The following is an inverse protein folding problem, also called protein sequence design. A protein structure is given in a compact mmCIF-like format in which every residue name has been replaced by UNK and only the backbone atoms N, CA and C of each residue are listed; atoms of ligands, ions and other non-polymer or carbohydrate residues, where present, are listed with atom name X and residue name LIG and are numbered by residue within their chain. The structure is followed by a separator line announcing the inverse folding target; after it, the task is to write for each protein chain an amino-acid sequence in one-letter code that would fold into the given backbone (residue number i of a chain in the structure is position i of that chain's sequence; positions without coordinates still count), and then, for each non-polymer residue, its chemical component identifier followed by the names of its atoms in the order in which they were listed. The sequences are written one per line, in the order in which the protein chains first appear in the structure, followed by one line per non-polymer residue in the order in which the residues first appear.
data_IF_091600234941
#
_entry.id   IF_091600234941
#
_cell.length_a   1.000
_cell.length_b   1.000
_cell.length_c   1.000
_cell.angle_alpha   90.00
_cell.angle_beta   90.00
_cell.angle_gamma   90.00
#
_symmetry.space_group_name_H-M   'P 1'
#
loop_
_entity.id
_entity.type
_entity.pdbx_description
1 polymer ?
#
# COMPACT_ATOMS: atom_id res chain seq x y z
N UNK A 1 6.62 -13.35 0.26
CA UNK A 1 6.49 -11.91 -0.04
C UNK A 1 4.69 -11.57 -0.12
N UNK A 2 4.38 -10.07 0.04
CA UNK A 2 2.91 -9.82 0.02
C UNK A 2 1.95 -10.58 -1.02
N UNK A 3 2.70 -10.18 -2.39
CA UNK A 3 2.16 -10.45 -3.20
C UNK A 3 2.13 -12.22 -3.97
N UNK A 4 2.52 -12.82 -3.16
CA UNK A 4 2.32 -14.48 -3.32
C UNK A 4 1.36 -14.99 -2.07
N UNK A 5 1.23 -14.19 -0.70
CA UNK A 5 0.49 -14.24 0.24
C UNK A 5 -1.04 -13.81 -0.34
N UNK A 6 -1.60 -12.91 -1.07
CA UNK A 6 -2.24 -12.46 -1.72
C UNK A 6 -3.11 -13.51 -2.78
N UNK A 7 -2.05 -14.74 -3.62
CA UNK A 7 -2.49 -15.11 -4.45
C UNK A 7 -2.60 -14.23 -5.67
N UNK A 8 -1.53 -13.39 -5.80
CA UNK A 8 -1.27 -12.40 -6.71
C UNK A 8 -2.82 -11.91 -7.25
N UNK A 9 -3.75 -11.38 -6.57
CA UNK A 9 -4.39 -10.53 -6.88
C UNK A 9 -4.38 -9.23 -5.45
N UNK A 10 -4.96 -8.30 -6.41
CA UNK A 10 -5.40 -7.33 -5.50
C UNK A 10 -6.15 -7.33 -4.09
N UNK A 11 -5.79 -7.09 -3.22
CA UNK A 11 -6.42 -7.21 -1.64
C UNK A 11 -7.84 -6.03 -1.27
N UNK A 12 -8.08 -5.07 -2.73
CA UNK A 12 -9.00 -4.07 -2.38
C UNK A 12 -9.69 -4.02 -3.21
N UNK A 13 -9.80 -4.87 -4.85
CA UNK A 13 -10.25 -4.80 -6.24
C UNK A 13 -10.65 -6.14 -6.52
N UNK A 14 -9.85 -6.92 -5.59
CA UNK A 14 -9.97 -8.56 -6.16
C UNK A 14 -9.55 -8.86 -7.54
N UNK A 15 -9.02 -7.75 -8.65
CA UNK A 15 -8.79 -8.37 -9.98
C UNK A 15 -7.11 -8.83 -9.55
N UNK A 16 -7.18 -9.62 -10.45
CA UNK A 16 -5.55 -10.30 -10.42
C UNK A 16 -4.87 -9.32 -11.29
N UNK A 17 -2.94 -9.76 -10.63
CA UNK A 17 -2.13 -9.16 -11.70
C UNK A 17 -2.02 -9.39 -13.02
N UNK A 18 -2.51 -10.54 -13.71
CA UNK A 18 -2.68 -10.66 -15.07
C UNK A 18 -3.72 -10.23 -15.84
N UNK A 19 -4.98 -10.08 -14.79
CA UNK A 19 -6.15 -8.74 -15.45
C UNK A 19 -5.29 -7.36 -14.87
N UNK A 20 -4.68 -7.06 -14.21
CA UNK A 20 -3.99 -5.60 -14.57
C UNK A 20 -3.35 -5.59 -15.73
N UNK A 21 -2.63 -6.37 -15.76
CA UNK A 21 -1.60 -6.44 -16.91
C UNK A 21 -2.10 -6.51 -18.12
N UNK A 22 -3.06 -7.04 -18.25
CA UNK A 22 -3.68 -6.76 -19.41
C UNK A 22 -4.45 -5.70 -19.81
N UNK A 23 -5.52 -5.07 -18.90
CA UNK A 23 -5.97 -4.03 -19.22
C UNK A 23 -5.52 -2.69 -18.46
N UNK A 24 -4.73 -2.46 -17.91
CA UNK A 24 -3.93 -1.03 -17.66
C UNK A 24 -2.33 -1.41 -17.46
N UNK A 25 -1.80 -2.55 -18.43
CA UNK A 25 -0.43 -2.85 -18.30
C UNK A 25 0.22 -2.37 -17.24
N UNK A 26 -0.03 -2.70 -15.76
CA UNK A 26 0.77 -2.75 -14.34
C UNK A 26 0.21 -3.68 -13.86
N UNK A 27 1.67 -3.65 -12.99
CA UNK A 27 1.78 -4.57 -11.98
C UNK A 27 0.98 -4.49 -11.04
N UNK A 28 1.13 -5.22 -9.87
CA UNK A 28 0.73 -4.85 -8.32
C UNK A 28 1.86 -4.51 -7.97
N UNK A 29 1.76 -3.57 -6.78
CA UNK A 29 2.60 -2.86 -5.64
C UNK A 29 2.27 -3.49 -4.30
N UNK A 30 3.15 -3.34 -3.62
CA UNK A 30 3.31 -3.73 -2.49
C UNK A 30 2.67 -2.24 -1.60
N UNK A 31 1.60 -2.53 -0.67
CA UNK A 31 1.50 -0.98 -0.15
C UNK A 31 1.73 -1.48 1.44
N UNK A 32 2.30 -0.72 2.31
CA UNK A 32 2.36 -0.31 3.99
C UNK A 32 0.82 0.34 4.14
N UNK A 33 -0.07 -0.66 5.15
CA UNK A 33 -1.12 -0.41 5.62
C UNK A 33 -0.88 0.55 6.65
N UNK A 34 -0.07 0.93 7.46
CA UNK A 34 0.65 2.15 7.77
C UNK A 34 1.57 2.27 7.13
N UNK A 35 1.95 3.63 6.89
CA UNK A 35 3.23 4.12 6.67
C UNK A 35 4.44 3.73 7.10
N UNK A 36 5.54 3.76 6.28
CA UNK A 36 6.61 3.10 6.51
C UNK A 36 7.66 3.90 7.46
N UNK A 37 7.39 5.25 7.68
CA UNK A 37 7.83 6.61 8.51
C UNK A 37 7.23 6.53 9.88
N UNK A 38 5.69 5.57 10.08
CA UNK A 38 5.36 5.99 11.53
C UNK A 38 5.79 4.58 12.52
N UNK A 39 6.39 3.24 11.97
CA UNK A 39 6.95 2.73 12.72
C UNK A 39 8.57 2.95 13.09
N UNK A 40 8.38 2.30 14.06
CA UNK A 40 9.71 3.02 15.36
C UNK A 40 10.92 2.44 14.40
N UNK A 41 10.99 1.35 14.01
CA UNK A 41 12.15 0.57 12.94
C UNK A 41 11.17 0.13 11.64
N UNK A 42 12.56 -0.92 11.05
CA UNK A 42 12.05 -1.48 9.81
C UNK A 42 11.47 -2.91 9.25
N UNK A 43 11.90 -3.24 10.62
CA UNK A 43 11.00 -4.82 11.00
C UNK A 43 9.97 -4.99 11.05
N UNK A 44 9.38 -3.94 11.85
CA UNK A 44 8.38 -3.83 12.05
C UNK A 44 7.14 -3.26 10.85
N UNK A 45 7.79 -2.22 10.41
CA UNK A 45 7.29 -1.63 8.87
C UNK A 45 6.45 -2.88 7.98
N UNK A 46 8.00 -3.79 7.69
CA UNK A 46 8.00 -4.86 6.68
C UNK A 46 7.09 -5.81 7.16
N UNK A 47 6.74 -6.17 8.43
CA UNK A 47 6.01 -7.26 8.69
C UNK A 47 4.90 -7.93 7.79
N UNK A 48 4.66 -9.08 7.54
CA UNK A 48 3.71 -9.07 6.57
C UNK A 48 2.34 -8.72 6.65
N UNK A 49 1.89 -8.76 8.02
CA UNK A 49 0.87 -8.49 8.36
C UNK A 49 0.16 -6.57 8.17
N UNK A 50 1.56 -5.64 8.36
CA UNK A 50 1.71 -4.30 7.56
C UNK A 50 1.63 -4.27 6.30
N UNK A 51 2.08 -5.37 5.15
CA UNK A 51 1.80 -5.45 3.90
C UNK A 51 0.54 -6.22 2.79
N UNK A 52 0.31 -5.26 2.34
CA UNK A 52 -0.86 -5.41 1.30
C UNK A 52 -0.42 -5.46 -0.63
N UNK A 53 -1.16 -6.32 -1.12
CA UNK A 53 -0.72 -6.44 -2.39
C UNK A 53 -2.09 -5.51 -3.32
N UNK A 54 -1.38 -4.03 -3.77
CA UNK A 54 -2.62 -3.34 -4.18
C UNK A 54 -2.44 -3.48 -5.71
N UNK A 55 -3.05 -2.89 -7.03
CA UNK A 55 -2.65 -2.01 -7.77
C UNK A 55 -2.34 -0.50 -7.64
N UNK A 56 -1.83 0.11 -8.48
CA UNK A 56 -1.62 1.79 -9.00
C UNK A 56 -2.43 2.42 -8.02
N UNK A 57 -4.42 1.96 -8.67
CA UNK A 57 -5.10 2.80 -8.71
C UNK A 57 -5.36 2.11 -6.74
N UNK A 58 -5.67 1.84 -6.26
CA UNK A 58 -6.15 1.29 -4.84
C UNK A 58 -5.15 1.65 -4.01
N UNK A 59 -3.73 1.37 -4.17
CA UNK A 59 -2.71 2.16 -4.07
C UNK A 59 -2.62 3.55 -3.36
N UNK A 60 -2.93 3.98 -4.34
CA UNK A 60 -3.40 5.90 -4.04
C UNK A 60 -4.28 5.80 -3.32
N UNK A 61 -5.47 5.10 -3.55
CA UNK A 61 -6.73 5.10 -2.96
C UNK A 61 -6.51 5.35 -0.88
N UNK A 62 -5.74 3.50 -0.72
CA UNK A 62 -5.35 3.25 0.24
C UNK A 62 -4.25 4.61 0.90
N UNK A 63 -3.33 5.37 0.18
CA UNK A 63 -2.77 6.16 0.55
C UNK A 63 -3.37 7.39 1.05
N UNK A 64 -4.43 7.72 0.61
CA UNK A 64 -5.19 8.98 0.72
C UNK A 64 -5.93 8.63 1.72
N UNK A 65 -6.97 7.59 2.36
CA UNK A 65 -7.99 7.43 3.05
C UNK A 65 -6.85 7.33 4.37
N UNK A 66 -5.95 6.92 4.41
CA UNK A 66 -5.06 6.70 5.72
C UNK A 66 -4.55 8.41 5.74
N UNK A 67 -4.21 9.21 4.99
CA UNK A 67 -3.87 10.51 5.01
C UNK A 67 -5.06 11.26 5.86
N UNK A 68 -6.14 10.70 5.12
CA UNK A 68 -7.59 11.61 5.86
C UNK A 68 -7.94 11.33 7.31
N UNK A 69 -7.37 9.88 7.20
CA UNK A 69 -7.82 9.29 9.07
C UNK A 69 -6.74 9.90 10.03
N UNK A 70 -5.51 9.88 9.32
CA UNK A 70 -3.93 10.29 10.05
C UNK A 70 -4.00 11.89 9.77
N UNK A 71 -4.76 12.95 10.13
CA UNK A 71 -4.41 14.26 9.68
C UNK A 71 -3.34 14.68 10.26
N UNK A 72 -2.99 14.72 11.37
CA UNK A 72 -1.97 15.38 12.61
C UNK A 72 -0.20 14.87 11.62
N UNK A 73 -0.29 13.88 10.92
CA UNK A 73 0.62 13.02 10.89
C UNK A 73 1.22 13.37 9.39
N UNK A 74 -0.14 13.66 8.70
CA UNK A 74 0.21 14.84 7.21
C UNK A 74 1.08 15.89 7.17
N UNK A 75 0.72 16.68 8.57
CA UNK A 75 0.95 17.90 8.58
C UNK A 75 2.60 17.78 9.25
N UNK A 76 2.68 16.77 10.21
CA UNK A 76 4.47 16.60 10.49
C UNK A 76 5.14 16.99 9.17
N UNK A 77 4.83 15.93 8.48
CA UNK A 77 6.40 15.81 6.97
C UNK A 77 5.97 16.88 5.95
N UNK A 78 5.14 18.02 6.12
CA UNK A 78 5.15 19.12 5.43
C UNK A 78 6.35 20.40 6.23
N UNK A 79 6.72 19.59 7.51
CA UNK A 79 7.55 20.79 8.00
C UNK A 79 8.61 20.45 8.37
N UNK A 80 9.07 19.06 7.79
CA UNK A 80 10.56 18.95 7.53
C UNK A 80 11.51 19.09 6.04
N UNK A 81 11.52 20.44 5.45
CA UNK A 81 12.10 20.55 4.50
C UNK A 81 13.49 21.98 4.46
#
# INVERSE_FOLDING_TARGET
MARNRAGRCCEHCHMSEAEHQEKFKMRLNVNHKEPFHQHANKSLANRLSNLEALCKSCHTRADWKWRKEHPMQAVLNFRAA
#
